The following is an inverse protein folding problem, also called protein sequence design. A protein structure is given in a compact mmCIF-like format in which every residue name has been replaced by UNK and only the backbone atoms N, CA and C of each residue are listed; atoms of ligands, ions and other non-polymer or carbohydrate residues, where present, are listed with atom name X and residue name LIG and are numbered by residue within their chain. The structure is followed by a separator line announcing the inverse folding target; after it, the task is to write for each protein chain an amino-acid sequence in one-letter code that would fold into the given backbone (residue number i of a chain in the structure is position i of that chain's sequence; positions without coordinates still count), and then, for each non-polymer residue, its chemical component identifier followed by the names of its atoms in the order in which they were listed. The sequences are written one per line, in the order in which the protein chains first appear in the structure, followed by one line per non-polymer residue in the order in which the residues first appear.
data_IF_555757269474
#
_entry.id   IF_555757269474
#
_cell.length_a   1.000
_cell.length_b   1.000
_cell.length_c   1.000
_cell.angle_alpha   90.00
_cell.angle_beta   90.00
_cell.angle_gamma   90.00
#
_symmetry.space_group_name_H-M   'P 1'
#
loop_
_entity.id
_entity.type
_entity.pdbx_description
1 polymer ?
#
# COMPACT_ATOMS: atom_id res chain seq x y z
N UNK A 1 -83.24 22.88 -11.67
CA UNK A 1 -83.28 22.38 -10.34
C UNK A 1 -82.42 21.13 -9.80
N UNK A 2 -81.89 21.16 -9.57
CA UNK A 2 -80.56 20.53 -8.23
C UNK A 2 -81.03 19.69 -8.39
N UNK A 3 -79.83 18.72 -8.08
CA UNK A 3 -78.47 18.49 -7.01
C UNK A 3 -78.18 17.12 -7.82
N UNK A 4 -76.49 16.99 -8.02
CA UNK A 4 -75.56 16.28 -8.17
C UNK A 4 -75.08 15.72 -6.04
N UNK A 5 -74.95 14.74 -5.94
CA UNK A 5 -74.37 13.92 -4.47
C UNK A 5 -73.37 12.48 -5.01
N UNK A 6 -72.22 12.04 -5.62
CA UNK A 6 -71.56 12.04 -4.81
C UNK A 6 -71.41 10.59 -4.15
N UNK A 7 -70.40 9.11 -4.42
CA UNK A 7 -70.04 8.02 -3.93
C UNK A 7 -69.09 7.40 -4.95
N UNK A 8 -67.94 8.03 -5.11
CA UNK A 8 -66.99 7.19 -3.80
C UNK A 8 -66.24 5.77 -4.66
N UNK A 9 -65.16 5.72 -5.34
CA UNK A 9 -64.15 4.92 -5.59
C UNK A 9 -62.81 5.30 -5.99
N UNK A 10 -61.76 5.13 -4.55
CA UNK A 10 -60.98 5.30 -5.06
C UNK A 10 -59.75 3.87 -5.21
N UNK A 11 -59.11 4.07 -6.42
CA UNK A 11 -58.06 3.23 -7.17
C UNK A 11 -57.05 3.79 -6.90
N UNK A 12 -56.02 2.76 -6.54
CA UNK A 12 -54.60 3.42 -6.17
C UNK A 12 -54.05 2.84 -7.68
N UNK A 13 -53.83 4.45 -8.38
CA UNK A 13 -52.64 3.78 -9.18
C UNK A 13 -50.90 4.02 -8.59
N UNK A 14 -50.18 2.33 -8.12
CA UNK A 14 -49.24 2.46 -8.64
C UNK A 14 -48.55 3.38 -9.70
N UNK A 15 -48.06 4.76 -9.58
CA UNK A 15 -46.96 5.46 -10.28
C UNK A 15 -45.92 4.56 -10.16
N UNK A 16 -45.14 3.56 -11.02
CA UNK A 16 -43.83 3.70 -11.70
C UNK A 16 -43.17 4.18 -11.85
N UNK A 17 -42.87 5.50 -11.51
CA UNK A 17 -41.61 6.56 -12.30
C UNK A 17 -40.14 5.53 -12.89
N UNK A 18 -40.48 5.18 -14.24
CA UNK A 18 -38.81 4.77 -14.79
C UNK A 18 -38.77 6.15 -15.14
N UNK A 19 -37.44 6.43 -14.47
CA UNK A 19 -36.72 7.17 -15.11
C UNK A 19 -36.07 6.39 -15.91
N UNK A 20 -36.14 7.55 -17.07
CA UNK A 20 -34.39 6.85 -18.77
C UNK A 20 -33.16 7.21 -18.07
N UNK A 21 -32.56 5.98 -18.53
CA UNK A 21 -31.14 5.65 -18.01
C UNK A 21 -30.85 6.67 -19.28
N UNK A 22 -29.93 7.72 -19.09
CA UNK A 22 -29.12 8.69 -19.90
C UNK A 22 -27.97 7.95 -20.59
N UNK A 23 -28.34 6.95 -21.56
CA UNK A 23 -27.21 6.94 -22.37
C UNK A 23 -26.72 8.15 -23.23
N UNK A 24 -26.01 8.83 -22.62
CA UNK A 24 -25.41 9.62 -23.52
C UNK A 24 -23.47 9.17 -23.55
N UNK A 25 -23.43 8.94 -24.42
CA UNK A 25 -21.57 8.20 -24.78
C UNK A 25 -21.12 9.31 -23.79
N UNK A 26 -20.33 8.51 -23.47
CA UNK A 26 -19.08 9.37 -22.87
C UNK A 26 -18.11 10.42 -23.90
N UNK A 27 -18.60 11.47 -24.11
CA UNK A 27 -18.06 12.05 -25.16
C UNK A 27 -16.34 11.71 -25.41
N UNK A 28 -16.04 10.92 -26.56
CA UNK A 28 -14.70 11.30 -27.09
C UNK A 28 -14.21 12.73 -26.88
N UNK A 29 -13.04 13.02 -26.10
CA UNK A 29 -12.02 14.25 -26.44
C UNK A 29 -12.23 14.57 -28.05
N UNK A 30 -12.53 15.77 -28.28
CA UNK A 30 -12.40 16.07 -29.76
C UNK A 30 -10.98 15.95 -30.24
N UNK A 31 -10.72 15.64 -31.54
CA UNK A 31 -9.77 15.54 -32.24
C UNK A 31 -8.94 16.91 -32.49
N UNK A 32 -8.54 17.68 -31.16
CA UNK A 32 -7.99 19.02 -31.84
C UNK A 32 -6.95 19.13 -30.76
N UNK A 33 -5.52 18.48 -30.54
CA UNK A 33 -4.84 18.57 -29.69
C UNK A 33 -4.37 19.92 -30.06
N UNK A 34 -5.04 20.92 -28.88
CA UNK A 34 -3.78 22.07 -28.50
C UNK A 34 -2.67 21.62 -27.87
N UNK A 35 -1.77 22.34 -27.87
CA UNK A 35 -0.28 22.12 -27.60
C UNK A 35 -0.52 21.49 -26.41
N UNK A 36 0.00 20.72 -25.71
CA UNK A 36 0.00 20.64 -24.24
C UNK A 36 1.34 21.29 -23.22
N UNK A 37 2.04 21.95 -24.21
CA UNK A 37 2.97 22.70 -23.97
C UNK A 37 2.76 23.20 -22.24
N UNK A 38 1.70 24.05 -22.02
CA UNK A 38 1.60 24.07 -21.18
C UNK A 38 1.39 23.41 -19.69
N UNK A 39 0.91 22.25 -19.74
CA UNK A 39 0.88 21.08 -18.93
C UNK A 39 2.27 20.92 -18.37
N UNK A 40 3.30 20.17 -19.75
CA UNK A 40 4.51 20.02 -19.21
C UNK A 40 5.55 21.28 -18.73
N UNK A 41 5.13 21.71 -19.03
CA UNK A 41 6.04 23.62 -17.92
C UNK A 41 5.14 23.41 -17.12
N UNK A 42 4.10 23.30 -16.42
CA UNK A 42 3.42 23.21 -15.23
C UNK A 42 4.04 22.04 -14.26
N UNK A 43 3.90 20.94 -15.11
CA UNK A 43 4.79 19.46 -14.70
C UNK A 43 6.32 19.62 -13.69
N UNK A 44 7.17 20.76 -14.38
CA UNK A 44 7.94 20.94 -14.62
C UNK A 44 8.26 21.73 -13.04
N UNK A 45 7.03 22.99 -13.23
CA UNK A 45 7.19 23.58 -12.04
C UNK A 45 6.77 22.70 -10.79
N UNK A 46 6.10 22.07 -10.70
CA UNK A 46 5.00 20.88 -10.11
C UNK A 46 6.70 20.21 -9.23
N UNK A 47 7.67 19.63 -10.11
CA UNK A 47 8.93 18.86 -9.79
C UNK A 47 9.92 19.48 -8.81
N UNK A 48 9.99 21.16 -8.86
CA UNK A 48 10.71 21.50 -8.60
C UNK A 48 10.15 22.13 -7.31
N UNK A 49 8.55 22.31 -6.75
CA UNK A 49 8.20 22.51 -5.68
C UNK A 49 8.56 21.66 -4.82
N UNK A 50 8.43 20.47 -5.36
CA UNK A 50 8.47 18.90 -4.33
C UNK A 50 10.03 18.91 -4.07
N UNK A 51 10.77 19.39 -5.12
CA UNK A 51 12.47 18.87 -4.80
C UNK A 51 12.87 19.97 -4.07
N UNK A 52 12.04 21.24 -4.22
CA UNK A 52 12.50 22.65 -3.11
C UNK A 52 11.67 22.57 -1.67
N UNK A 53 11.04 21.07 -1.27
CA UNK A 53 10.12 21.45 -0.07
C UNK A 53 9.03 22.23 0.29
N UNK A 54 8.73 22.78 -1.28
CA UNK A 54 7.37 23.54 -0.85
C UNK A 54 5.89 23.19 -0.87
N UNK A 55 5.58 22.91 -0.16
CA UNK A 55 4.65 21.82 -0.43
C UNK A 55 3.08 23.48 -0.56
N UNK A 56 3.46 24.28 0.13
CA UNK A 56 1.99 25.41 -0.09
C UNK A 56 2.38 25.62 -1.67
N UNK A 57 3.15 25.49 -2.37
CA UNK A 57 3.40 25.89 -3.95
C UNK A 57 3.06 24.38 -4.95
N UNK A 58 3.02 22.98 -4.19
CA UNK A 58 2.92 21.65 -4.76
C UNK A 58 0.89 22.05 -4.47
N UNK A 59 0.48 22.44 -3.27
CA UNK A 59 -1.22 22.36 -3.11
C UNK A 59 -1.77 23.25 -3.59
N UNK A 60 -1.15 24.54 -4.57
CA UNK A 60 -1.46 25.28 -5.56
C UNK A 60 -1.75 24.70 -6.61
N UNK A 61 -1.44 23.65 -7.23
CA UNK A 61 -1.52 22.92 -8.56
C UNK A 61 -2.29 22.54 -8.78
N UNK A 62 -3.52 22.02 -7.29
CA UNK A 62 -4.17 21.57 -7.83
C UNK A 62 -5.85 22.07 -7.51
N UNK A 63 -6.79 21.59 -8.03
CA UNK A 63 -7.90 21.94 -7.61
C UNK A 63 -8.75 21.88 -6.20
N UNK A 64 -9.34 22.43 -6.08
CA UNK A 64 -10.35 22.44 -4.11
C UNK A 64 -10.58 21.22 -3.86
N UNK A 65 -10.98 20.65 -4.82
CA UNK A 65 -11.70 19.43 -5.12
C UNK A 65 -10.81 18.10 -5.43
N UNK A 66 -9.74 18.46 -5.90
CA UNK A 66 -8.97 16.99 -6.31
C UNK A 66 -9.28 15.96 -5.79
N UNK A 67 -8.63 15.01 -6.94
CA UNK A 67 -9.07 13.59 -6.30
C UNK A 67 -7.54 12.91 -6.03
N UNK A 68 -7.19 12.35 -4.87
CA UNK A 68 -5.56 11.79 -4.60
C UNK A 68 -5.63 10.43 -4.34
N UNK A 69 -5.25 9.48 -5.62
CA UNK A 69 -5.20 8.02 -5.54
C UNK A 69 -4.07 7.70 -5.37
N UNK A 70 -3.34 7.45 -4.30
CA UNK A 70 -1.68 6.82 -3.99
C UNK A 70 -2.14 5.36 -3.89
N UNK A 71 -0.91 5.02 -4.31
CA UNK A 71 -1.00 3.39 -4.06
C UNK A 71 -1.12 3.05 -2.94
N UNK A 72 -1.66 1.88 -2.51
CA UNK A 72 -2.26 1.00 -1.20
C UNK A 72 -3.02 1.85 -0.28
N UNK A 73 -4.11 2.71 -1.03
CA UNK A 73 -4.84 3.55 0.13
C UNK A 73 -6.10 3.63 -0.96
N UNK A 74 -6.92 4.46 0.42
CA UNK A 74 -8.36 4.76 -0.69
C UNK A 74 -7.69 6.21 -1.13
N UNK A 75 -8.94 6.55 -2.06
CA UNK A 75 -9.35 7.40 -2.98
C UNK A 75 -9.44 8.61 -1.50
N UNK A 76 -8.72 9.51 -1.80
CA UNK A 76 -8.69 11.06 -0.75
C UNK A 76 -9.39 12.01 -1.90
N UNK A 77 -9.43 13.21 -1.27
CA UNK A 77 -9.90 14.85 -1.91
C UNK A 77 -10.06 15.60 -1.09
N UNK A 78 -9.20 16.31 -1.96
CA UNK A 78 -9.52 18.24 -1.25
C UNK A 78 -7.95 18.54 -1.13
N UNK A 79 -7.96 19.57 -1.08
CA UNK A 79 -6.39 20.21 -0.89
C UNK A 79 -5.43 19.51 0.11
N UNK A 80 -6.57 19.69 1.50
CA UNK A 80 -5.73 18.47 2.58
C UNK A 80 -5.25 16.90 2.20
N UNK A 81 -6.15 16.37 1.52
CA UNK A 81 -5.65 15.27 0.87
C UNK A 81 -4.06 15.53 0.20
N UNK A 82 -4.30 16.48 -0.82
CA UNK A 82 -2.69 16.75 -1.64
C UNK A 82 -1.93 16.65 -0.62
N UNK A 83 -2.23 17.83 0.28
CA UNK A 83 -1.31 18.12 1.37
C UNK A 83 -0.53 16.69 2.16
N UNK A 84 -2.03 16.49 3.07
CA UNK A 84 -1.08 14.95 3.66
C UNK A 84 -0.14 13.73 2.54
N UNK A 85 0.02 13.88 1.42
CA UNK A 85 0.28 13.11 0.53
C UNK A 85 1.41 13.55 0.29
N UNK A 86 1.36 14.68 0.09
CA UNK A 86 3.24 15.05 -1.13
C UNK A 86 3.65 16.14 0.67
N UNK A 87 2.98 16.27 1.54
CA UNK A 87 3.53 16.94 2.51
C UNK A 87 4.80 15.46 3.08
N UNK A 88 3.65 14.78 3.59
CA UNK A 88 4.55 13.30 3.78
C UNK A 88 5.53 12.91 2.82
N UNK A 89 5.65 12.90 1.40
CA UNK A 89 6.96 12.70 0.79
C UNK A 89 8.07 13.56 1.16
N UNK A 90 7.93 14.85 1.11
CA UNK A 90 8.62 15.84 1.94
C UNK A 90 9.45 15.54 3.12
N UNK A 91 8.42 15.16 4.14
CA UNK A 91 8.53 15.28 5.35
C UNK A 91 10.06 13.87 5.30
N UNK A 92 9.39 12.74 4.69
CA UNK A 92 10.39 11.96 4.32
C UNK A 92 11.50 11.54 3.70
N UNK A 93 12.08 13.22 3.28
CA UNK A 93 13.08 13.44 2.49
C UNK A 93 13.27 13.27 0.99
N UNK A 94 11.81 12.92 0.58
CA UNK A 94 11.98 12.27 -0.97
C UNK A 94 12.29 13.37 -1.77
N UNK A 95 12.45 13.61 -3.19
CA UNK A 95 12.98 14.12 -4.48
C UNK A 95 12.18 13.15 -5.20
N UNK A 96 12.03 14.06 -6.41
CA UNK A 96 11.52 13.39 -7.81
C UNK A 96 11.82 13.69 -8.90
N UNK A 97 11.91 12.84 -9.90
CA UNK A 97 12.24 13.53 -11.28
C UNK A 97 10.94 12.88 -12.39
N UNK A 98 10.39 13.98 -12.83
CA UNK A 98 9.08 13.27 -14.00
C UNK A 98 9.47 13.20 -14.86
N UNK A 99 9.11 12.81 -15.92
CA UNK A 99 8.54 12.38 -17.45
C UNK A 99 7.53 12.37 -18.12
N UNK A 100 6.77 13.26 -18.90
CA UNK A 100 6.08 12.98 -19.48
C UNK A 100 5.91 12.76 -20.80
N UNK A 101 5.12 11.38 -20.88
CA UNK A 101 5.26 10.42 -22.07
C UNK A 101 4.34 11.25 -23.18
N UNK A 102 2.84 11.40 -22.45
CA UNK A 102 2.14 11.75 -23.27
C UNK A 102 1.45 12.81 -22.69
N UNK A 103 0.73 14.08 -23.37
CA UNK A 103 0.17 14.99 -22.97
C UNK A 103 -0.45 15.78 -23.77
N UNK A 104 -2.06 15.73 -23.61
CA UNK A 104 -3.45 16.79 -24.31
C UNK A 104 -3.94 17.40 -23.55
N UNK A 105 -4.81 18.30 -24.67
CA UNK A 105 -5.41 19.15 -24.11
C UNK A 105 -6.96 19.47 -25.05
N UNK A 106 -8.13 19.39 -24.76
CA UNK A 106 -9.30 19.87 -25.20
C UNK A 106 -10.10 20.50 -24.79
N UNK A 107 -10.03 22.20 -24.53
CA UNK A 107 -10.77 23.50 -24.28
C UNK A 107 -10.35 23.34 -22.25
N UNK A 108 -11.38 22.91 -21.43
CA UNK A 108 -10.64 23.08 -20.48
C UNK A 108 -10.58 21.96 -19.56
N UNK A 109 -10.13 20.95 -20.23
CA UNK A 109 -10.02 19.73 -19.66
C UNK A 109 -8.53 19.25 -20.49
N UNK A 110 -7.88 18.67 -19.93
CA UNK A 110 -5.91 18.20 -20.22
C UNK A 110 -5.57 16.70 -19.43
N UNK A 111 -4.84 15.85 -20.02
CA UNK A 111 -4.20 15.07 -19.22
C UNK A 111 -2.82 14.46 -19.15
N UNK A 112 -1.96 14.47 -18.84
CA UNK A 112 -0.36 14.13 -18.36
C UNK A 112 0.09 12.85 -18.13
N UNK A 113 0.50 11.71 -19.00
CA UNK A 113 1.11 10.59 -19.04
C UNK A 113 2.35 10.60 -18.83
N UNK A 114 2.93 9.74 -17.73
CA UNK A 114 3.81 9.73 -17.76
C UNK A 114 4.87 8.81 -16.65
N UNK A 115 6.25 9.31 -16.34
CA UNK A 115 6.88 8.19 -15.14
C UNK A 115 7.78 9.07 -14.21
N UNK A 116 7.69 8.18 -12.90
CA UNK A 116 8.58 9.52 -11.87
C UNK A 116 9.56 8.45 -11.51
N UNK A 117 10.22 8.99 -10.90
CA UNK A 117 11.91 8.06 -10.43
C UNK A 117 12.19 8.96 -9.12
N UNK A 118 11.56 8.12 -7.69
CA UNK A 118 11.98 8.93 -6.70
C UNK A 118 13.08 8.70 -5.85
N UNK A 119 14.08 9.32 -5.58
CA UNK A 119 14.89 9.12 -4.54
C UNK A 119 14.69 9.84 -2.96
N UNK A 120 15.47 8.94 -2.13
CA UNK A 120 16.13 9.43 -1.22
C UNK A 120 17.17 9.66 -0.79
N UNK A 121 17.83 11.20 -0.71
CA UNK A 121 19.23 11.59 -1.04
C UNK A 121 19.97 11.14 -2.66
N UNK A 122 20.91 9.93 -2.49
CA UNK A 122 21.00 9.37 -3.95
C UNK A 122 20.47 8.09 -4.20
N UNK A 123 19.85 7.65 -2.76
CA UNK A 123 19.28 6.41 -3.29
C UNK A 123 18.05 6.39 -3.82
N UNK A 124 17.71 5.47 -4.78
CA UNK A 124 16.39 5.53 -5.69
C UNK A 124 15.66 4.53 -4.57
N UNK A 125 14.05 4.85 -4.28
CA UNK A 125 13.35 4.04 -3.37
C UNK A 125 11.97 4.13 -4.18
N UNK A 126 11.51 4.73 -5.37
CA UNK A 126 10.31 3.68 -6.22
C UNK A 126 10.92 4.25 -7.70
N UNK A 127 10.32 3.63 -8.46
CA UNK A 127 10.06 4.47 -10.13
C UNK A 127 8.57 3.85 -9.74
N UNK A 128 8.33 4.28 -11.17
CA UNK A 128 6.80 4.01 -11.88
C UNK A 128 6.03 5.19 -12.72
N UNK A 129 5.04 4.91 -12.69
CA UNK A 129 3.76 5.68 -13.73
C UNK A 129 2.95 6.77 -13.13
N UNK A 130 2.58 7.64 -13.85
CA UNK A 130 1.20 8.47 -13.40
C UNK A 130 0.51 8.97 -14.47
N UNK A 131 -1.07 9.22 -14.21
CA UNK A 131 -1.92 9.79 -14.59
C UNK A 131 -2.48 11.19 -14.56
N UNK A 132 -2.58 12.71 -14.54
CA UNK A 132 -2.93 13.18 -13.97
C UNK A 132 -4.09 14.07 -15.15
N UNK A 133 -4.94 13.80 -14.14
CA UNK A 133 -6.33 14.71 -15.22
C UNK A 133 -6.40 16.26 -14.51
N UNK A 134 -5.69 17.54 -15.51
CA UNK A 134 -5.91 18.75 -15.40
C UNK A 134 -7.27 19.57 -15.81
N UNK A 135 -7.57 19.99 -15.18
CA UNK A 135 -8.81 21.13 -15.45
C UNK A 135 -8.33 22.73 -15.53
N UNK A 136 -9.09 23.77 -16.31
CA UNK A 136 -8.82 25.08 -16.31
C UNK A 136 -9.77 25.88 -15.04
N UNK A 137 -9.34 25.83 -14.16
CA UNK A 137 -10.31 26.68 -13.67
C UNK A 137 -9.40 28.81 -13.20
N UNK A 138 -10.78 29.30 -13.52
CA UNK A 138 -10.28 30.50 -13.32
C UNK A 138 -9.51 31.05 -14.13
N UNK A 139 -8.85 29.92 -15.76
CA UNK A 139 -8.06 30.75 -16.60
C UNK A 139 -7.06 30.19 -16.31
N UNK A 140 -6.87 29.36 -15.05
CA UNK A 140 -5.32 28.41 -14.39
C UNK A 140 -5.72 27.12 -14.53
N UNK A 141 -4.53 26.24 -15.45
CA UNK A 141 -4.55 25.01 -15.57
C UNK A 141 -4.31 24.47 -13.98
N UNK A 142 -4.75 23.62 -13.48
CA UNK A 142 -4.78 22.71 -12.30
C UNK A 142 -5.32 21.54 -12.14
N UNK A 143 -4.21 20.30 -11.83
CA UNK A 143 -4.63 19.05 -11.20
C UNK A 143 -5.46 18.85 -10.65
N UNK A 144 -6.62 18.29 -10.96
CA UNK A 144 -8.04 17.35 -10.86
C UNK A 144 -8.30 16.32 -10.43
N UNK A 145 -7.25 15.64 -10.51
CA UNK A 145 -7.26 13.91 -10.68
C UNK A 145 -5.91 13.29 -10.94
N UNK A 146 -5.11 12.96 -9.63
CA UNK A 146 -3.41 12.33 -9.50
C UNK A 146 -3.45 10.85 -8.97
N UNK A 147 -3.04 10.09 -10.15
CA UNK A 147 -3.14 8.60 -9.84
C UNK A 147 -1.25 8.19 -10.17
N UNK A 148 -0.79 7.61 -9.28
CA UNK A 148 0.28 6.96 -9.66
C UNK A 148 0.60 5.61 -8.77
N UNK A 149 1.36 4.54 -9.39
CA UNK A 149 1.81 3.10 -8.60
C UNK A 149 3.32 2.81 -9.36
N UNK A 150 3.63 1.97 -8.59
CA UNK A 150 5.08 1.33 -8.49
C UNK A 150 4.92 0.63 -10.02
N UNK A 151 6.39 0.85 -10.36
CA UNK A 151 7.23 -0.44 -11.06
C UNK A 151 7.60 -1.41 -10.54
N UNK A 152 7.95 -1.04 -9.18
CA UNK A 152 8.85 -2.12 -8.27
C UNK A 152 7.73 -3.27 -8.25
N UNK A 153 8.06 -4.23 -8.06
CA UNK A 153 7.55 -5.79 -7.92
C UNK A 153 6.83 -4.89 -6.02
N UNK A 154 5.51 -5.15 -6.35
CA UNK A 154 5.11 -4.92 -4.44
C UNK A 154 5.77 -6.14 -3.58
N UNK A 155 6.84 -5.47 -2.80
CA UNK A 155 7.87 -6.33 -1.97
C UNK A 155 6.90 -6.98 -1.03
N UNK A 156 6.91 -8.86 -0.99
CA UNK A 156 6.06 -9.60 -0.68
C UNK A 156 6.00 -8.83 0.90
N UNK A 157 4.08 -8.67 1.66
CA UNK A 157 4.06 -8.16 2.78
C UNK A 157 5.06 -9.50 3.69
N UNK A 158 5.94 -8.81 4.09
CA UNK A 158 6.68 -9.20 5.38
C UNK A 158 6.36 -10.97 5.88
N UNK A 159 6.47 -11.54 5.75
CA UNK A 159 8.70 -12.12 5.83
C UNK A 159 8.12 -13.62 4.65
N UNK A 160 9.54 -13.28 3.86
CA UNK A 160 9.92 -14.76 3.86
C UNK A 160 10.61 -15.36 4.83
N UNK A 161 9.83 -16.26 5.54
CA UNK A 161 10.77 -17.23 6.17
C UNK A 161 11.97 -17.97 5.70
N UNK A 162 12.85 -16.86 6.57
CA UNK A 162 14.33 -17.18 6.45
C UNK A 162 14.93 -18.52 6.63
N UNK A 163 14.08 -19.19 7.82
CA UNK A 163 14.48 -20.46 8.26
C UNK A 163 13.49 -21.85 8.88
N UNK A 164 13.43 -22.78 8.20
CA UNK A 164 12.84 -23.67 8.82
C UNK A 164 13.74 -24.50 10.39
N UNK A 165 13.15 -24.50 10.81
CA UNK A 165 13.96 -25.69 11.69
C UNK A 165 12.79 -27.03 12.34
N UNK A 166 13.53 -28.00 12.11
CA UNK A 166 12.77 -29.22 12.77
C UNK A 166 13.42 -30.21 13.76
N UNK A 167 12.95 -30.74 14.78
CA UNK A 167 14.15 -31.31 15.42
C UNK A 167 12.60 -32.54 16.60
N UNK A 168 13.00 -33.44 17.12
CA UNK A 168 12.24 -34.29 17.70
C UNK A 168 12.37 -33.82 19.30
N UNK A 169 11.21 -33.88 20.40
CA UNK A 169 11.19 -33.59 21.15
C UNK A 169 10.71 -34.38 22.46
N UNK A 170 11.02 -34.30 23.71
CA UNK A 170 10.61 -35.77 24.35
C UNK A 170 8.76 -35.38 25.08
N UNK A 171 8.94 -34.43 24.71
CA UNK A 171 6.95 -34.18 25.35
C UNK A 171 6.61 -32.75 24.72
N UNK A 172 5.94 -33.38 23.13
CA UNK A 172 5.16 -32.06 22.60
C UNK A 172 4.53 -31.18 23.52
N UNK A 173 3.85 -31.31 24.71
CA UNK A 173 2.91 -30.73 25.06
C UNK A 173 3.73 -29.53 25.78
N UNK A 174 4.88 -30.07 26.79
CA UNK A 174 5.59 -29.73 27.58
C UNK A 174 6.47 -28.45 26.69
N UNK A 175 6.60 -28.94 25.32
CA UNK A 175 7.48 -27.90 24.44
C UNK A 175 6.42 -26.99 24.40
N UNK A 176 5.85 -27.21 23.80
CA UNK A 176 4.49 -26.23 23.37
C UNK A 176 4.27 -25.23 24.21
N UNK A 177 4.16 -25.61 25.51
CA UNK A 177 4.12 -24.71 26.77
C UNK A 177 5.05 -24.07 27.00
N UNK A 178 6.00 -24.10 27.03
CA UNK A 178 7.21 -23.44 27.06
C UNK A 178 7.34 -22.26 25.71
N UNK A 179 7.00 -22.32 24.52
CA UNK A 179 6.79 -21.53 23.67
C UNK A 179 5.36 -20.06 23.59
N UNK A 180 4.34 -20.47 24.85
CA UNK A 180 3.16 -19.23 25.34
C UNK A 180 3.36 -18.56 26.73
N UNK A 181 3.20 -17.72 26.38
CA UNK A 181 2.99 -17.00 27.97
C UNK A 181 4.23 -15.84 27.70
N UNK A 182 4.29 -15.31 29.22
CA UNK A 182 5.57 -14.43 29.47
C UNK A 182 6.86 -14.94 29.63
N UNK A 183 7.65 -14.38 28.72
CA UNK A 183 9.07 -14.57 29.01
C UNK A 183 9.01 -16.57 28.46
N UNK A 184 8.32 -16.40 27.14
CA UNK A 184 8.09 -17.52 26.23
C UNK A 184 9.72 -17.76 25.44
N UNK A 185 9.58 -19.01 25.26
CA UNK A 185 10.95 -19.02 23.66
C UNK A 185 10.29 -18.02 23.03
N UNK A 186 9.47 -17.58 22.87
CA UNK A 186 8.80 -17.28 21.39
C UNK A 186 9.31 -15.66 21.98
N UNK A 187 9.42 -14.82 23.20
CA UNK A 187 9.34 -13.74 23.60
C UNK A 187 11.46 -13.84 23.39
N UNK A 188 11.87 -14.73 23.30
CA UNK A 188 13.16 -14.74 24.09
C UNK A 188 13.82 -15.03 22.01
N UNK A 189 13.04 -15.44 21.14
CA UNK A 189 13.18 -15.63 19.62
C UNK A 189 13.64 -13.68 19.23
N UNK A 190 12.08 -13.48 19.48
CA UNK A 190 12.03 -12.07 18.93
C UNK A 190 12.99 -10.73 19.44
N UNK A 191 13.04 -10.94 20.95
CA UNK A 191 14.27 -10.14 21.50
C UNK A 191 15.38 -10.37 20.78
N UNK A 192 15.68 -11.40 20.03
CA UNK A 192 16.75 -12.11 19.69
C UNK A 192 16.92 -12.17 18.15
N UNK A 193 16.35 -11.56 16.91
CA UNK A 193 15.93 -11.13 16.09
C UNK A 193 15.60 -11.97 15.08
N UNK A 194 14.34 -12.67 16.02
CA UNK A 194 13.60 -12.89 14.78
C UNK A 194 12.38 -11.96 14.57
N UNK A 195 11.91 -11.52 13.21
CA UNK A 195 11.02 -10.90 13.67
C UNK A 195 9.52 -12.03 13.74
N UNK A 196 9.60 -12.72 13.50
CA UNK A 196 8.06 -13.79 13.45
C UNK A 196 8.93 -15.28 13.92
N UNK A 197 8.04 -16.04 14.86
CA UNK A 197 8.00 -17.48 14.95
C UNK A 197 6.40 -17.86 15.05
N UNK A 198 6.69 -18.94 13.80
CA UNK A 198 5.36 -19.70 14.33
C UNK A 198 5.58 -21.55 14.34
N UNK A 199 4.74 -22.10 15.06
CA UNK A 199 5.28 -23.36 15.73
C UNK A 199 4.29 -24.15 15.09
N UNK A 200 4.66 -25.60 14.06
CA UNK A 200 4.58 -26.71 13.92
C UNK A 200 4.51 -28.23 14.39
N UNK A 201 3.79 -28.86 14.14
CA UNK A 201 3.93 -30.13 14.48
C UNK A 201 3.84 -31.45 13.29
N UNK A 202 4.76 -32.27 13.14
CA UNK A 202 4.14 -32.92 12.02
C UNK A 202 2.73 -34.10 12.60
N UNK A 203 1.80 -34.29 11.57
CA UNK A 203 0.45 -34.64 11.39
C UNK A 203 1.11 -36.32 11.73
N UNK A 204 2.28 -37.05 11.65
CA UNK A 204 2.21 -38.51 11.70
C UNK A 204 3.29 -38.64 12.87
N UNK A 205 3.87 -37.45 13.77
CA UNK A 205 4.26 -37.52 14.49
C UNK A 205 4.53 -36.22 15.69
N UNK A 206 3.69 -36.20 16.49
CA UNK A 206 3.62 -35.25 17.15
C UNK A 206 4.99 -34.56 18.16
N UNK A 207 5.55 -35.61 18.59
CA UNK A 207 6.90 -35.08 18.50
C UNK A 207 8.07 -34.66 17.83
N UNK A 208 7.86 -34.55 17.09
CA UNK A 208 8.13 -34.27 15.81
C UNK A 208 8.02 -32.64 15.92
N UNK A 209 8.61 -31.88 16.15
CA UNK A 209 8.63 -30.44 15.91
C UNK A 209 8.87 -29.63 15.19
N UNK A 210 8.73 -28.05 15.00
CA UNK A 210 9.08 -27.43 14.64
C UNK A 210 8.56 -25.78 14.28
N UNK A 211 9.70 -24.85 14.04
CA UNK A 211 9.67 -23.52 13.65
C UNK A 211 9.77 -23.37 12.50
N UNK A 212 9.17 -21.99 11.65
CA UNK A 212 9.05 -21.13 10.86
C UNK A 212 9.10 -19.66 11.37
N UNK A 213 10.39 -19.17 10.79
CA UNK A 213 11.10 -18.35 11.42
C UNK A 213 10.95 -16.94 10.49
N UNK A 214 10.27 -16.04 10.38
CA UNK A 214 11.08 -14.36 9.87
C UNK A 214 12.32 -14.21 10.71
N UNK A 215 13.31 -13.64 10.00
CA UNK A 215 14.63 -13.53 10.50
C UNK A 215 14.83 -11.98 10.35
N UNK A 216 14.51 -10.75 11.37
CA UNK A 216 14.82 -9.65 10.90
C UNK A 216 16.32 -9.76 11.35
N UNK A 217 17.51 -10.44 12.32
CA UNK A 217 18.57 -10.17 11.99
C UNK A 217 19.07 -11.28 12.93
N UNK A 218 20.05 -12.53 11.28
CA UNK A 218 20.23 -13.62 11.33
C UNK A 218 21.88 -14.22 12.35
N UNK A 219 22.83 -12.80 12.07
CA UNK A 219 23.75 -12.92 13.02
C UNK A 219 23.22 -13.13 14.72
N UNK A 220 22.35 -12.25 15.65
CA UNK A 220 21.92 -12.07 16.38
C UNK A 220 21.24 -13.29 16.90
N UNK A 221 20.40 -13.83 16.24
CA UNK A 221 19.56 -15.07 16.17
C UNK A 221 20.74 -16.92 16.52
N UNK A 222 21.50 -16.17 15.34
CA UNK A 222 22.67 -17.90 15.45
C UNK A 222 23.49 -17.46 16.42
N UNK A 223 23.50 -15.97 17.46
CA UNK A 223 24.76 -16.09 18.62
C UNK A 223 23.46 -16.22 19.55
N UNK A 224 22.57 -16.15 19.83
CA UNK A 224 21.26 -16.32 20.64
C UNK A 224 20.92 -17.72 20.81
N UNK A 225 20.37 -18.85 20.01
CA UNK A 225 20.45 -20.08 19.86
C UNK A 225 21.99 -21.31 19.96
N UNK A 226 23.14 -20.35 19.78
CA UNK A 226 23.89 -20.84 20.00
C UNK A 226 24.72 -20.62 21.50
N UNK A 227 24.53 -20.14 22.50
CA UNK A 227 24.66 -19.59 23.36
C UNK A 227 24.13 -20.43 24.69
N UNK A 228 25.03 -20.70 25.79
CA UNK A 228 24.50 -21.25 27.11
C UNK A 228 23.33 -20.66 27.78
N UNK A 229 22.47 -19.96 27.37
CA UNK A 229 21.10 -19.62 27.67
C UNK A 229 20.18 -20.46 26.60
N UNK A 230 21.09 -20.38 25.36
CA UNK A 230 19.55 -21.06 24.35
C UNK A 230 20.21 -22.59 24.41
N UNK A 231 21.03 -22.90 24.31
CA UNK A 231 21.22 -24.66 24.80
C UNK A 231 20.64 -24.99 26.05
N UNK A 232 21.11 -24.43 27.30
CA UNK A 232 20.18 -24.43 28.07
C UNK A 232 18.51 -24.70 28.32
N UNK A 233 17.93 -23.66 27.53
CA UNK A 233 16.18 -23.52 26.73
C UNK A 233 15.71 -24.79 26.55
N UNK A 234 16.92 -25.09 25.10
CA UNK A 234 16.29 -26.59 24.46
C UNK A 234 16.62 -27.56 25.38
N UNK A 235 17.93 -28.12 26.40
CA UNK A 235 17.59 -28.85 27.36
C UNK A 235 16.64 -29.02 27.95
N UNK A 236 16.02 -28.13 28.60
CA UNK A 236 14.88 -27.70 29.51
C UNK A 236 13.54 -28.89 28.80
N UNK A 237 13.75 -28.12 27.29
CA UNK A 237 12.29 -28.66 26.26
C UNK A 237 12.40 -29.42 26.58
N UNK A 238 13.18 -30.64 26.28
CA UNK A 238 13.72 -31.80 25.89
C UNK A 238 13.56 -31.96 24.35
N UNK A 239 14.17 -31.08 23.90
CA UNK A 239 14.80 -30.86 22.35
C UNK A 239 16.10 -31.90 22.21
N UNK A 240 15.65 -33.05 21.23
CA UNK A 240 17.13 -33.94 20.80
C UNK A 240 17.88 -32.96 19.69
N UNK A 241 19.10 -32.22 19.93
CA UNK A 241 20.00 -31.44 19.08
C UNK A 241 20.46 -32.09 18.10
N UNK A 242 20.39 -33.50 18.35
CA UNK A 242 20.89 -35.01 17.27
C UNK A 242 19.54 -34.90 15.79
N UNK A 243 18.79 -34.51 15.90
CA UNK A 243 17.50 -34.46 15.30
C UNK A 243 17.15 -33.01 14.61
N UNK A 244 17.93 -32.02 15.03
CA UNK A 244 17.79 -30.97 14.77
C UNK A 244 18.52 -30.66 13.13
N UNK A 245 17.97 -30.24 12.50
CA UNK A 245 17.65 -29.58 11.06
C UNK A 245 17.21 -28.37 10.79
N UNK A 246 18.09 -27.94 9.88
CA UNK A 246 17.46 -26.28 9.81
C UNK A 246 17.64 -26.28 7.86
N UNK A 247 16.70 -25.62 7.32
CA UNK A 247 16.34 -25.28 6.30
C UNK A 247 16.38 -23.86 6.29
N UNK A 248 17.22 -23.49 5.22
CA UNK A 248 16.94 -21.95 5.38
C UNK A 248 17.53 -21.87 3.70
N UNK A 249 16.89 -20.58 2.78
CA UNK A 249 17.57 -20.59 1.21
C UNK A 249 19.12 -20.66 0.95
N UNK A 250 19.12 -21.18 0.00
CA UNK A 250 20.66 -21.39 -0.24
C UNK A 250 21.37 -19.96 -0.69
N UNK A 251 22.24 -19.46 0.09
CA UNK A 251 23.19 -18.13 -0.06
C UNK A 251 23.77 -17.81 -1.41
#
# INVERSE_FOLDING_TARGET
MIKAVSVLSVLMVLSACSAPESDAPAAALPAGSESAGAIIALSKKWQAALNGKDTETLVGFYTSDARVMAPNAELTQGTAAVRDAFGGMIEAGLSGELKTLEARMAGDIGYNIGTYHLKAGNNEVDRGKFIEVWRKVDGQWRISSDIWNSDLPVAPASADVAMFITHDVADAGKWLSAWRGENSRHDQFLANGAASVQLFQDTADANHTGLAIAVSNLQQLQGFIGSPEGTAAAAEDGVDLKSLTVFAPAQ
#
